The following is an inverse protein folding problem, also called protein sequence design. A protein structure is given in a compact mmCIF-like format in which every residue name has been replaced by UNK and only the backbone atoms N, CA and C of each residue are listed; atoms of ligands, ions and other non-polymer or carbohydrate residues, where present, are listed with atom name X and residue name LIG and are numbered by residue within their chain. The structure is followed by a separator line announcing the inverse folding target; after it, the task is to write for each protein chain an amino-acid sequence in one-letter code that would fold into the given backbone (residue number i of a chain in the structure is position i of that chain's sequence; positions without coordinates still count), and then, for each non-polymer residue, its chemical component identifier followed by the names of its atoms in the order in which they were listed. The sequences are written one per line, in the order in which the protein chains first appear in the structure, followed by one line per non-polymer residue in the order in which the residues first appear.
data_IF_162574624510
#
_entry.id   IF_162574624510
#
_cell.length_a   1.000
_cell.length_b   1.000
_cell.length_c   1.000
_cell.angle_alpha   90.00
_cell.angle_beta   90.00
_cell.angle_gamma   90.00
#
_symmetry.space_group_name_H-M   'P 1'
#
loop_
_entity.id
_entity.type
_entity.pdbx_description
1 polymer ?
#
# COMPACT_ATOMS: atom_id res chain seq x y z
N UNK A 1 -11.64 13.12 1.97
CA UNK A 1 -12.52 12.84 0.94
C UNK A 1 -11.49 12.94 -0.14
N UNK A 2 -11.29 11.61 -1.33
CA UNK A 2 -10.85 12.10 -2.53
C UNK A 2 -11.73 13.38 -3.34
N UNK A 3 -10.72 14.39 -4.08
CA UNK A 3 -11.13 15.17 -5.18
C UNK A 3 -12.31 14.54 -5.87
N UNK A 4 -13.11 15.16 -6.46
CA UNK A 4 -14.61 14.56 -7.55
C UNK A 4 -13.85 14.62 -8.24
N UNK A 5 -12.89 15.53 -9.04
CA UNK A 5 -12.47 15.15 -10.01
C UNK A 5 -11.13 13.93 -10.21
N UNK A 6 -10.75 13.10 -9.00
CA UNK A 6 -9.72 12.01 -9.50
C UNK A 6 -9.95 11.23 -10.01
N UNK A 7 -9.48 10.10 -10.70
CA UNK A 7 -9.78 8.86 -11.24
C UNK A 7 -10.40 7.46 -10.87
N UNK A 8 -11.56 7.16 -11.13
CA UNK A 8 -12.07 6.58 -10.39
C UNK A 8 -11.39 5.11 -9.74
N UNK A 9 -10.06 4.92 -10.09
CA UNK A 9 -8.95 3.92 -9.47
C UNK A 9 -8.68 4.81 -8.69
N UNK A 10 -8.21 5.40 -8.71
CA UNK A 10 -8.05 6.44 -7.40
C UNK A 10 -9.03 6.61 -5.91
N UNK A 11 -10.32 6.65 -6.37
CA UNK A 11 -11.27 6.99 -5.71
C UNK A 11 -11.38 5.52 -4.55
N UNK A 12 -11.06 4.57 -5.70
CA UNK A 12 -11.58 2.93 -5.15
C UNK A 12 -10.42 2.52 -4.15
N UNK A 13 -9.69 2.98 -4.49
CA UNK A 13 -8.39 2.51 -3.40
C UNK A 13 -8.56 2.63 -2.23
N UNK A 14 -8.03 1.04 -1.39
CA UNK A 14 -9.08 1.01 0.09
C UNK A 14 -8.28 1.69 0.90
N UNK A 15 -8.23 1.76 2.11
CA UNK A 15 -7.98 2.87 3.10
C UNK A 15 -6.94 1.49 4.31
N UNK A 16 -7.31 0.38 4.07
CA UNK A 16 -7.47 -0.72 5.06
C UNK A 16 -6.90 -1.77 4.33
N UNK A 17 -6.22 -3.05 5.06
CA UNK A 17 -5.95 -4.33 4.47
C UNK A 17 -7.33 -4.92 4.09
N UNK A 18 -8.33 -4.98 5.29
CA UNK A 18 -10.10 -5.44 5.41
C UNK A 18 -10.39 -4.84 3.93
N UNK A 19 -10.04 -3.88 3.57
CA UNK A 19 -10.70 -3.73 1.70
C UNK A 19 -9.89 -4.04 1.10
N UNK A 20 -9.02 -4.72 1.06
CA UNK A 20 -7.63 -5.40 0.30
C UNK A 20 -7.91 -6.32 -0.26
N UNK A 21 -8.79 -6.79 -1.57
CA UNK A 21 -9.15 -7.82 -2.19
C UNK A 21 -7.97 -8.44 -2.78
N UNK A 22 -8.12 -9.49 -2.98
CA UNK A 22 -7.48 -10.76 -3.83
C UNK A 22 -6.05 -11.33 -3.38
N UNK A 23 -5.56 -10.80 -2.19
CA UNK A 23 -4.06 -11.44 -1.85
C UNK A 23 -4.30 -11.52 -0.37
N UNK A 24 -5.51 -12.27 0.08
CA UNK A 24 -5.58 -13.07 1.38
C UNK A 24 -4.42 -13.86 2.53
N UNK A 25 -3.46 -14.80 1.47
CA UNK A 25 -2.48 -14.97 1.56
C UNK A 25 -1.40 -14.22 2.27
N UNK A 26 -0.92 -12.96 1.70
CA UNK A 26 -0.34 -12.12 2.00
C UNK A 26 -0.90 -11.13 3.51
N UNK A 27 -2.06 -10.86 2.84
CA UNK A 27 -2.58 -9.59 4.07
C UNK A 27 -3.48 -9.79 5.05
N UNK A 28 -4.49 -11.10 4.83
CA UNK A 28 -5.25 -12.24 5.78
C UNK A 28 -5.58 -11.70 7.33
N UNK A 29 -6.07 -12.47 8.11
CA UNK A 29 -5.84 -12.39 9.09
C UNK A 29 -5.33 -13.20 9.65
N UNK A 30 -4.07 -12.97 10.38
CA UNK A 30 -2.86 -13.80 11.44
C UNK A 30 -1.59 -13.85 10.45
N UNK A 31 -1.92 -13.18 9.37
CA UNK A 31 -0.56 -13.21 8.43
C UNK A 31 0.50 -12.43 8.53
N UNK A 32 1.51 -12.27 8.31
CA UNK A 32 2.87 -11.76 8.63
C UNK A 32 3.10 -10.42 8.35
N UNK A 33 2.47 -9.65 7.46
CA UNK A 33 2.40 -8.47 6.63
C UNK A 33 1.33 -7.64 8.04
N UNK A 34 0.29 -8.26 8.59
CA UNK A 34 -0.94 -7.35 9.33
C UNK A 34 -0.10 -7.51 10.70
N UNK A 35 0.52 -8.96 11.36
CA UNK A 35 1.02 -8.84 12.29
C UNK A 35 2.09 -7.86 12.23
N UNK A 36 2.86 -7.51 11.31
CA UNK A 36 4.18 -6.75 11.33
C UNK A 36 3.75 -5.42 11.79
N UNK A 37 2.19 -5.16 10.66
CA UNK A 37 2.08 -3.77 10.92
C UNK A 37 1.23 -3.65 12.10
N UNK A 38 0.53 -4.20 13.24
CA UNK A 38 0.46 -4.07 14.28
C UNK A 38 1.29 -3.78 15.29
N UNK A 39 2.47 -4.76 15.46
CA UNK A 39 3.67 -4.30 15.89
C UNK A 39 4.28 -2.78 15.36
N UNK A 40 4.05 -1.93 14.79
CA UNK A 40 4.64 -1.28 14.05
C UNK A 40 6.32 -1.61 13.68
N UNK A 41 6.23 -2.33 13.46
CA UNK A 41 8.02 -3.31 13.17
C UNK A 41 8.35 -3.69 11.52
N UNK A 42 7.79 -3.23 10.54
CA UNK A 42 8.09 -3.50 9.07
C UNK A 42 9.83 -2.94 9.23
N UNK A 43 10.49 -4.24 8.42
CA UNK A 43 11.38 -4.45 7.84
C UNK A 43 11.53 -3.78 6.48
N UNK A 44 12.41 -3.44 6.01
CA UNK A 44 12.80 -3.18 4.48
C UNK A 44 11.82 -4.19 3.67
N UNK A 45 10.70 -3.60 2.74
CA UNK A 45 10.26 -3.90 1.66
C UNK A 45 10.52 -3.42 0.32
N UNK A 46 10.54 -4.85 -0.72
CA UNK A 46 9.82 -4.67 -1.61
C UNK A 46 8.61 -5.55 -2.44
N UNK A 47 7.80 -4.58 -2.77
CA UNK A 47 6.15 -5.20 -3.18
C UNK A 47 6.94 -5.70 -4.64
N UNK A 48 6.75 -6.65 -5.15
CA UNK A 48 7.07 -6.96 -6.46
C UNK A 48 5.56 -7.49 -7.46
N UNK A 49 5.15 -7.69 -8.09
CA UNK A 49 3.92 -7.95 -8.96
C UNK A 49 3.53 -7.37 -10.01
N UNK A 50 2.63 -7.60 -11.03
CA UNK A 50 2.31 -6.87 -12.09
C UNK A 50 1.41 -6.16 -12.31
N UNK A 51 1.04 -5.16 -13.38
CA UNK A 51 0.13 -4.13 -13.27
C UNK A 51 -0.90 -4.25 -12.66
N UNK A 52 -1.30 -3.46 -11.64
CA UNK A 52 -2.91 -3.54 -11.32
C UNK A 52 -2.94 -4.76 -9.81
N UNK A 53 -1.42 -5.19 -9.63
CA UNK A 53 -1.67 -5.72 -9.06
C UNK A 53 -1.85 -5.17 -7.45
N UNK A 54 -2.17 -4.13 -6.98
CA UNK A 54 -1.97 -3.46 -5.55
C UNK A 54 -1.27 -2.93 -5.18
N UNK A 55 0.13 -3.15 -5.65
CA UNK A 55 1.51 -2.51 -4.92
C UNK A 55 0.93 -1.51 -3.96
N UNK A 56 1.20 0.17 -5.10
CA UNK A 56 0.64 1.17 -5.15
C UNK A 56 -0.54 1.67 -3.82
N UNK A 57 -1.31 0.68 -3.67
CA UNK A 57 -2.52 0.94 -2.75
C UNK A 57 -1.67 0.47 -1.68
N UNK A 58 -1.37 -1.01 -1.47
CA UNK A 58 -0.74 -1.45 -0.51
C UNK A 58 0.00 -0.48 0.46
N UNK A 59 1.24 -0.05 -0.82
CA UNK A 59 2.09 0.74 0.18
C UNK A 59 1.50 2.05 0.58
N UNK A 60 0.34 2.75 -0.09
CA UNK A 60 -0.10 3.34 0.95
C UNK A 60 -1.07 2.78 2.20
N UNK A 61 -1.50 1.78 2.38
CA UNK A 61 -1.88 1.46 3.19
C UNK A 61 -0.93 1.46 4.52
N UNK A 62 0.05 0.38 4.00
CA UNK A 62 0.79 0.21 5.25
C UNK A 62 1.44 1.95 5.65
N UNK A 63 1.69 2.86 5.02
CA UNK A 63 2.12 4.35 5.25
C UNK A 63 1.19 5.16 6.18
N UNK A 64 -0.26 4.47 5.90
CA UNK A 64 -1.64 5.29 6.57
C UNK A 64 -1.35 4.29 7.80
N UNK A 65 -0.94 3.02 8.37
CA UNK A 65 -1.11 2.16 9.31
C UNK A 65 -0.13 1.91 10.21
N UNK A 66 1.08 2.92 10.03
CA UNK A 66 2.60 3.15 10.72
C UNK A 66 2.73 4.21 11.62
N UNK A 67 3.93 4.62 11.86
CA UNK A 67 3.50 5.95 12.40
C UNK A 67 5.13 6.50 12.20
N UNK A 68 5.38 6.14 11.40
CA UNK A 68 6.78 5.66 10.39
C UNK A 68 6.45 7.71 8.75
N UNK A 69 7.44 7.85 9.03
CA UNK A 69 7.61 8.83 7.80
C UNK A 69 7.90 7.88 6.54
N UNK A 70 6.77 8.73 5.72
CA UNK A 70 6.33 7.78 4.61
C UNK A 70 6.63 9.22 3.16
N UNK A 71 7.88 8.88 2.65
CA UNK A 71 8.38 9.32 1.15
C UNK A 71 8.06 8.78 0.17
N UNK A 72 7.08 9.31 -0.90
CA UNK A 72 6.72 8.63 -2.03
C UNK A 72 7.40 9.02 -2.98
N UNK A 73 8.19 7.86 -3.90
CA UNK A 73 8.91 8.51 -4.72
C UNK A 73 8.88 7.39 -6.18
N UNK A 74 9.22 8.32 -7.41
CA UNK A 74 8.87 7.27 -8.68
C UNK A 74 9.98 7.78 -8.86
N UNK A 75 10.75 6.12 -9.38
CA UNK A 75 12.17 6.44 -10.33
C UNK A 75 11.65 6.98 -12.06
N UNK A 76 10.59 6.84 -12.41
CA UNK A 76 10.14 7.24 -13.41
C UNK A 76 9.46 8.85 -13.69
N UNK A 77 9.34 9.44 -12.42
CA UNK A 77 8.66 10.85 -12.44
C UNK A 77 9.83 11.77 -12.08
N UNK A 78 10.83 10.91 -11.29
CA UNK A 78 12.16 11.79 -10.91
C UNK A 78 13.32 11.75 -12.19
N UNK A 79 13.47 11.21 -13.32
CA UNK A 79 13.74 11.54 -14.32
C UNK A 79 15.85 11.54 -13.32
N UNK A 80 16.44 9.97 -13.24
CA UNK A 80 17.28 9.80 -12.56
C UNK A 80 18.42 10.02 -13.99
N UNK A 81 19.07 11.21 -13.78
CA UNK A 81 20.35 11.67 -14.86
C UNK A 81 21.48 10.62 -14.17
#
# INVERSE_FOLDING_TARGET
MPELNSPLADRMRPDTLDGFFGQEKLVGEGRILRQLLQEDSLPSLILWGPPGSGKTSLAKIISAATDADFVFFSAVLSGVK
#
